data_IF_206516193539
#
_entry.id   IF_206516193539
#
_cell.length_a   1.000
_cell.length_b   1.000
_cell.length_c   1.000
_cell.angle_alpha   90.00
_cell.angle_beta   90.00
_cell.angle_gamma   90.00
#
_symmetry.space_group_name_H-M   'P 1'
#
loop_
_entity.id
_entity.type
_entity.pdbx_description
1 polymer ?
#
# COMPACT_ATOMS: atom_id res chain seq x y z
N UNK A 1 -5.39 -3.40 -0.47
CA UNK A 1 -6.13 -3.72 -1.56
C UNK A 1 -7.24 -2.47 -1.94
N UNK A 2 -7.84 -1.91 -2.44
CA UNK A 2 -9.15 -0.76 -2.77
C UNK A 2 -9.78 -1.42 -3.78
N UNK A 3 -10.63 -1.39 -3.52
CA UNK A 3 -11.43 -2.08 -4.75
C UNK A 3 -12.50 -1.00 -4.82
N UNK A 4 -12.94 -0.60 -6.10
CA UNK A 4 -13.85 0.41 -6.66
C UNK A 4 -14.54 0.06 -7.63
N UNK A 5 -16.29 -0.72 -7.39
CA UNK A 5 -17.40 -1.20 -8.31
C UNK A 5 -18.40 0.02 -8.63
N UNK A 6 -18.94 -0.41 -9.39
CA UNK A 6 -20.07 0.26 -9.47
C UNK A 6 -21.28 -0.55 -8.54
N UNK A 7 -21.58 0.93 -7.68
CA UNK A 7 -22.87 0.31 -6.81
C UNK A 7 -24.03 -0.18 -7.41
N UNK A 8 -24.58 -1.65 -6.71
CA UNK A 8 -25.84 -2.37 -6.87
C UNK A 8 -26.67 -1.91 -5.72
N UNK A 9 -27.61 -1.51 -6.02
CA UNK A 9 -29.19 -1.07 -4.79
C UNK A 9 -29.50 -2.67 -3.96
N UNK A 10 -28.91 -3.51 -5.14
CA UNK A 10 -29.76 -4.76 -4.62
C UNK A 10 -28.54 -5.96 -3.65
N UNK A 11 -27.04 -5.22 -3.84
CA UNK A 11 -26.01 -5.68 -3.35
C UNK A 11 -26.45 -6.12 -1.43
N UNK A 12 -27.24 -4.66 -1.47
CA UNK A 12 -26.96 -4.98 0.03
C UNK A 12 -25.50 -4.40 0.73
N UNK A 13 -24.69 -3.60 0.26
CA UNK A 13 -23.39 -3.20 0.72
C UNK A 13 -23.76 -1.72 0.97
N UNK A 14 -23.02 -1.27 2.35
CA UNK A 14 -22.88 0.14 2.39
C UNK A 14 -22.00 0.67 1.60
N UNK A 15 -22.15 1.81 0.62
CA UNK A 15 -21.40 2.52 -0.11
C UNK A 15 -21.01 3.87 0.16
N UNK A 16 -20.10 4.54 -0.42
CA UNK A 16 -20.05 6.28 -0.32
C UNK A 16 -19.91 6.25 -2.07
N UNK A 17 -20.62 7.62 -2.01
CA UNK A 17 -21.34 8.34 -3.43
C UNK A 17 -20.34 9.72 -3.28
N UNK A 18 -19.21 9.29 -4.40
CA UNK A 18 -18.46 10.83 -4.74
C UNK A 18 -18.59 10.87 -6.27
N UNK A 19 -18.72 12.21 -6.47
CA UNK A 19 -18.45 12.88 -7.63
C UNK A 19 -17.07 12.99 -7.98
N UNK A 20 -16.85 12.68 -9.53
CA UNK A 20 -15.72 13.05 -10.22
C UNK A 20 -15.44 14.85 -10.28
N UNK A 21 -14.10 14.75 -9.87
CA UNK A 21 -14.08 16.36 -10.31
C UNK A 21 -14.30 16.83 -12.07
N UNK A 22 -13.96 17.95 -12.58
CA UNK A 22 -13.54 18.41 -13.82
C UNK A 22 -12.67 17.10 -14.45
N UNK A 23 -11.24 16.75 -13.81
CA UNK A 23 -10.61 15.74 -14.65
C UNK A 23 -10.76 14.33 -14.25
N UNK A 24 -11.80 14.06 -13.62
CA UNK A 24 -11.85 12.69 -13.90
C UNK A 24 -11.38 11.94 -12.65
N UNK A 25 -11.12 12.65 -11.43
CA UNK A 25 -10.42 12.46 -10.22
C UNK A 25 -11.33 12.07 -9.45
N UNK A 26 -11.27 11.30 -8.49
CA UNK A 26 -12.25 10.81 -6.96
C UNK A 26 -11.39 10.86 -6.22
N UNK A 27 -11.75 11.42 -5.02
CA UNK A 27 -11.24 11.70 -3.77
C UNK A 27 -11.72 10.87 -2.45
N UNK A 28 -10.81 10.09 -1.78
CA UNK A 28 -11.19 9.29 -0.52
C UNK A 28 -11.48 10.37 0.39
N UNK A 29 -12.56 10.28 0.80
CA UNK A 29 -12.45 10.43 2.47
C UNK A 29 -11.95 10.62 3.08
N UNK A 30 -11.19 11.57 4.74
CA UNK A 30 -10.26 11.24 5.49
C UNK A 30 -9.99 10.18 6.49
N UNK A 31 -11.33 9.93 6.46
CA UNK A 31 -11.97 9.13 8.14
C UNK A 31 -11.40 7.59 6.97
N UNK A 32 -11.97 7.59 5.86
CA UNK A 32 -11.22 6.56 4.73
C UNK A 32 -9.86 5.87 4.86
N UNK A 33 -9.10 7.18 4.30
CA UNK A 33 -7.85 7.67 4.51
C UNK A 33 -6.94 7.26 5.97
N UNK A 34 -8.12 7.60 6.84
CA UNK A 34 -7.02 7.14 8.15
C UNK A 34 -6.89 5.88 8.52
N UNK A 35 -8.27 5.12 8.24
CA UNK A 35 -8.38 3.76 8.58
C UNK A 35 -7.57 2.81 7.38
N UNK A 36 -7.10 3.52 6.49
CA UNK A 36 -6.76 2.36 5.56
C UNK A 36 -5.04 2.76 5.97
N UNK A 37 -4.57 3.47 6.86
CA UNK A 37 -3.31 4.04 7.18
C UNK A 37 -2.62 4.81 5.38
N UNK A 38 -3.77 5.09 4.80
CA UNK A 38 -3.08 5.86 3.35
C UNK A 38 -2.59 7.00 3.06
N UNK A 39 -1.21 7.43 3.13
CA UNK A 39 -0.53 8.56 3.28
C UNK A 39 -0.20 9.86 2.14
N UNK A 40 -0.29 10.40 2.29
CA UNK A 40 -0.39 12.20 0.92
C UNK A 40 0.35 11.48 0.08
N UNK A 41 0.05 11.39 -1.43
CA UNK A 41 1.04 11.16 -2.07
C UNK A 41 1.63 9.47 -2.17
N UNK A 42 1.28 8.97 -1.62
CA UNK A 42 1.49 7.47 -1.88
C UNK A 42 0.71 7.11 -3.82
N UNK A 43 1.98 6.35 -4.05
CA UNK A 43 1.32 5.31 -5.15
C UNK A 43 1.01 4.66 -5.28
N UNK A 44 -0.31 4.34 -6.06
CA UNK A 44 -0.86 3.03 -6.48
C UNK A 44 -0.93 2.59 -7.49
N UNK A 45 -0.53 1.36 -7.85
CA UNK A 45 -0.35 0.64 -9.16
C UNK A 45 -2.35 -0.01 -9.45
N UNK A 46 -2.76 0.54 -10.64
CA UNK A 46 -4.41 0.37 -10.91
C UNK A 46 -4.44 -0.60 -11.67
N UNK A 47 -5.42 -1.59 -11.28
CA UNK A 47 -5.46 -2.30 -12.45
C UNK A 47 -7.36 -2.50 -12.58
N UNK A 48 -7.53 -3.16 -13.65
CA UNK A 48 -9.00 -3.35 -14.22
C UNK A 48 -9.36 -4.80 -13.86
N UNK A 49 -10.66 -5.21 -14.13
CA UNK A 49 -10.69 -6.68 -14.34
C UNK A 49 -12.67 -6.49 -13.76
N UNK A 50 -13.20 -6.99 -15.20
CA UNK A 50 -14.30 -6.76 -15.58
C UNK A 50 -14.67 -5.59 -14.64
N UNK A 51 -15.47 -5.53 -14.20
CA UNK A 51 -16.21 -4.23 -13.99
C UNK A 51 -15.68 -3.22 -12.56
N UNK A 52 -14.55 -3.94 -12.01
CA UNK A 52 -13.99 -3.38 -11.32
C UNK A 52 -12.35 -2.23 -11.81
N UNK A 53 -12.32 -1.80 -10.30
CA UNK A 53 -11.30 -0.77 -10.33
C UNK A 53 -10.41 -1.19 -9.42
N UNK A 54 -9.19 -2.04 -9.22
CA UNK A 54 -8.17 -2.44 -8.24
C UNK A 54 -7.40 -1.11 -8.03
N UNK A 55 -6.98 -0.76 -6.86
CA UNK A 55 -6.20 -0.23 -6.62
C UNK A 55 -5.18 -0.65 -5.55
N UNK A 56 -3.80 -0.89 -5.62
CA UNK A 56 -2.58 -1.63 -4.77
C UNK A 56 -1.79 -0.73 -4.81
N UNK A 57 -1.52 -0.78 -3.22
CA UNK A 57 -0.19 0.33 -3.06
C UNK A 57 0.89 -0.05 -3.94
N UNK A 58 1.21 1.09 -4.57
CA UNK A 58 2.57 0.59 -5.07
C UNK A 58 3.95 0.74 -3.76
N UNK A 59 4.41 -0.44 -4.29
CA UNK A 59 6.03 -0.65 -3.82
C UNK A 59 7.27 -0.17 -4.62
N UNK A 60 7.68 0.84 -4.57
CA UNK A 60 8.32 1.04 -6.01
C UNK A 60 10.15 0.20 -5.02
N UNK A 61 10.17 -0.99 -6.10
CA UNK A 61 11.50 -1.91 -6.14
C UNK A 61 10.96 -3.02 -4.57
N UNK A 62 10.79 -4.07 -5.08
CA UNK A 62 10.63 -4.94 -3.77
C UNK A 62 12.29 -5.01 -3.33
N UNK A 63 13.39 -4.14 -3.58
CA UNK A 63 14.29 -4.38 -3.24
C UNK A 63 14.81 -4.23 -1.55
N UNK A 64 15.71 -5.08 -1.06
CA UNK A 64 15.81 -5.33 0.31
C UNK A 64 17.02 -3.99 0.21
N UNK A 65 16.34 -3.03 1.50
CA UNK A 65 17.42 -1.56 1.53
C UNK A 65 18.95 -2.33 2.19
N UNK A 66 18.78 -3.48 2.96
CA UNK A 66 20.38 -3.83 3.35
C UNK A 66 21.09 -4.56 2.21
N UNK A 67 20.71 -5.27 1.59
CA UNK A 67 21.28 -6.11 0.36
C UNK A 67 21.37 -6.11 -0.82
N UNK A 68 20.49 -5.19 -1.09
CA UNK A 68 19.45 -4.79 -2.56
C UNK A 68 19.25 -5.73 -3.27
N UNK A 69 18.75 -6.67 -2.88
CA UNK A 69 18.32 -8.17 -3.35
C UNK A 69 17.16 -8.12 -3.73
N UNK A 70 16.55 -7.49 -5.07
CA UNK A 70 15.04 -7.89 -5.32
C UNK A 70 14.44 -9.07 -5.12
N UNK A 71 13.73 -9.42 -4.55
CA UNK A 71 12.81 -10.39 -4.23
C UNK A 71 11.36 -10.37 -4.01
N UNK A 72 10.12 -10.52 -4.59
CA UNK A 72 8.92 -11.09 -4.38
C UNK A 72 8.70 -11.24 -3.06
N UNK A 73 9.52 -12.27 -2.02
CA UNK A 73 9.02 -12.23 -1.13
C UNK A 73 9.93 -11.78 -0.04
N UNK A 74 10.59 -10.49 0.02
CA UNK A 74 11.28 -9.36 0.82
C UNK A 74 9.94 -8.99 1.53
N UNK A 75 10.24 -8.84 2.90
CA UNK A 75 9.21 -8.41 4.16
C UNK A 75 8.76 -6.64 3.50
N UNK A 76 7.67 -6.48 3.82
CA UNK A 76 7.52 -5.18 3.70
C UNK A 76 7.09 -4.84 5.22
N UNK A 77 7.70 -3.81 5.49
CA UNK A 77 7.36 -3.25 7.17
C UNK A 77 7.06 -1.70 6.55
N UNK A 78 5.94 -0.83 8.03
CA UNK A 78 5.61 0.63 7.62
C UNK A 78 5.18 0.96 6.55
N UNK A 79 4.33 0.24 5.70
CA UNK A 79 3.47 0.60 4.42
C UNK A 79 4.22 0.87 3.11
N UNK A 80 5.97 -0.42 3.00
CA UNK A 80 6.50 0.07 2.03
C UNK A 80 7.92 0.82 2.63
N UNK A 81 7.80 1.63 3.79
CA UNK A 81 9.03 2.41 4.09
C UNK A 81 10.27 1.62 4.30
N UNK A 82 10.18 0.17 4.58
CA UNK A 82 11.25 -0.91 5.10
C UNK A 82 10.93 -1.68 4.25
N UNK A 83 11.63 -2.28 3.33
CA UNK A 83 11.70 -3.43 2.49
C UNK A 83 13.06 -4.38 2.88
N UNK A 84 12.88 -5.63 3.49
CA UNK A 84 14.27 -6.07 3.68
C UNK A 84 13.87 -7.81 3.30
N UNK A 85 14.87 -8.27 2.92
CA UNK A 85 15.43 -10.17 2.95
C UNK A 85 15.09 -10.25 3.86
N UNK A 86 15.25 -11.84 4.09
CA UNK A 86 15.24 -12.20 5.54
C UNK A 86 16.42 -12.41 6.07
N UNK A 87 17.93 -12.27 5.06
CA UNK A 87 18.98 -12.17 5.42
C UNK A 87 19.45 -10.69 5.66
N UNK A 88 19.09 -9.76 4.80
CA UNK A 88 19.15 -8.48 5.65
C UNK A 88 17.99 -8.04 6.61
N UNK A 89 17.21 -8.31 7.23
CA UNK A 89 16.77 -8.60 8.46
C UNK A 89 18.02 -8.77 10.04
N UNK A 90 18.05 -10.17 8.99
CA UNK A 90 19.12 -10.56 10.39
C UNK A 90 20.23 -9.69 10.65
N UNK A 91 20.93 -9.27 9.41
CA UNK A 91 21.63 -8.05 9.45
C UNK A 91 21.40 -6.34 10.84
N UNK A 92 20.22 -6.22 9.96
CA UNK A 92 19.49 -5.37 10.70
C UNK A 92 19.50 -5.41 12.43
N UNK A 93 19.01 -6.62 12.86
CA UNK A 93 18.39 -6.96 14.13
C UNK A 93 19.59 -6.89 14.92
N UNK A 94 21.38 -7.50 14.55
CA UNK A 94 22.10 -7.66 14.96
C UNK A 94 22.68 -5.95 15.41
N UNK A 95 22.73 -5.52 13.92
CA UNK A 95 23.62 -4.11 14.20
C UNK A 95 22.41 -2.77 15.05
N UNK A 96 21.06 -3.38 14.51
CA UNK A 96 20.34 -1.91 15.59
C UNK A 96 20.75 -3.01 17.83
N UNK A 97 20.99 -4.28 17.83
CA UNK A 97 21.13 -4.24 18.96
C UNK A 97 22.17 -3.77 19.60
N UNK A 98 23.37 -3.73 18.69
CA UNK A 98 24.78 -3.38 18.79
C UNK A 98 24.76 -2.06 19.31
N UNK A 99 23.66 -1.10 18.61
CA UNK A 99 23.69 0.34 18.70
C UNK A 99 22.92 0.57 19.37
N UNK A 100 21.44 -0.74 20.04
CA UNK A 100 21.02 0.83 21.47
C UNK A 100 21.52 0.41 22.29
N UNK A 101 22.53 -0.84 22.43
CA UNK A 101 23.26 -1.22 23.60
C UNK A 101 24.19 -0.23 24.13
N UNK A 102 24.59 0.93 23.08
CA UNK A 102 25.77 1.81 23.70
C UNK A 102 24.92 2.51 24.22
#
# INVERSE_FOLDING_TARGET
MIILTKYDETSGLSGIVRRLDDLGRIVLPKELRNMLNLNKYEPFEVFVDEDKIILKQFVASNACMVTGVVDENNFSFDSGKIIVSKNGAEILIKELQEFIAK
#
